data_IF_517244371928
#
_entry.id   IF_517244371928
#
_cell.length_a   1.000
_cell.length_b   1.000
_cell.length_c   1.000
_cell.angle_alpha   90.00
_cell.angle_beta   90.00
_cell.angle_gamma   90.00
#
_symmetry.space_group_name_H-M   'P 1'
#
loop_
_entity.id
_entity.type
_entity.pdbx_description
1 polymer ?
#
# COMPACT_ATOMS: atom_id res chain seq x y z
N UNK A 1 34.63 -8.75 -16.01
CA UNK A 1 34.75 -8.21 -17.13
C UNK A 1 33.84 -6.69 -16.88
N UNK A 2 34.41 -5.59 -16.06
CA UNK A 2 33.61 -4.33 -15.69
C UNK A 2 33.12 -3.70 -16.99
N UNK A 3 32.09 -3.33 -17.40
CA UNK A 3 31.75 -1.94 -18.60
C UNK A 3 30.13 -1.37 -17.51
N UNK A 4 31.18 0.02 -18.00
CA UNK A 4 30.57 1.56 -17.42
C UNK A 4 29.45 1.59 -18.58
N UNK A 5 28.35 2.07 -18.50
CA UNK A 5 27.50 3.01 -19.39
C UNK A 5 27.61 4.45 -19.18
N UNK A 6 28.03 5.24 -20.32
CA UNK A 6 28.22 6.38 -20.22
C UNK A 6 26.73 6.98 -20.83
N UNK A 7 26.07 8.43 -20.39
CA UNK A 7 25.34 8.86 -21.28
C UNK A 7 25.36 9.73 -21.94
N UNK A 8 25.05 10.37 -23.63
CA UNK A 8 25.25 11.65 -23.83
C UNK A 8 24.63 12.59 -23.39
N UNK A 9 25.32 14.35 -23.14
CA UNK A 9 24.12 15.21 -22.81
C UNK A 9 23.57 15.78 -24.29
N UNK A 10 22.50 16.14 -24.23
CA UNK A 10 21.95 17.03 -24.70
C UNK A 10 20.81 16.72 -26.09
N UNK A 11 19.79 17.24 -25.68
CA UNK A 11 18.50 17.56 -26.04
C UNK A 11 17.47 18.68 -25.30
N UNK A 12 17.57 19.90 -26.41
CA UNK A 12 16.13 20.49 -25.60
C UNK A 12 15.22 20.49 -26.51
N UNK A 13 13.70 20.27 -26.50
CA UNK A 13 12.76 20.87 -26.79
C UNK A 13 11.82 21.77 -25.89
N UNK A 14 11.58 22.28 -26.90
CA UNK A 14 10.80 23.34 -26.67
C UNK A 14 9.36 23.33 -26.28
N UNK A 15 9.00 24.20 -25.32
CA UNK A 15 7.42 24.29 -24.73
C UNK A 15 6.43 24.20 -25.80
N UNK A 16 5.33 22.61 -25.45
CA UNK A 16 4.01 23.16 -25.13
C UNK A 16 3.58 21.26 -24.58
N UNK A 17 2.98 22.35 -23.63
CA UNK A 17 1.13 21.40 -23.33
C UNK A 17 1.22 20.09 -23.35
N UNK A 18 1.50 19.51 -22.06
CA UNK A 18 2.00 17.86 -21.66
C UNK A 18 1.13 18.02 -20.02
N UNK A 19 0.78 18.57 -20.02
CA UNK A 19 0.57 18.32 -17.79
C UNK A 19 -0.27 17.11 -17.51
N UNK A 20 -1.60 17.09 -18.83
CA UNK A 20 -2.55 16.29 -18.54
C UNK A 20 -2.22 14.93 -18.25
N UNK A 21 -0.95 14.08 -19.18
CA UNK A 21 -0.81 12.98 -19.54
C UNK A 21 -0.29 12.09 -18.55
N UNK A 22 0.65 12.76 -17.77
CA UNK A 22 1.79 12.43 -16.41
C UNK A 22 1.09 11.84 -15.64
N UNK A 23 -0.50 12.87 -15.32
CA UNK A 23 -0.96 12.10 -14.26
C UNK A 23 -2.06 10.68 -14.28
N UNK A 24 -2.22 10.45 -15.28
CA UNK A 24 -2.89 9.29 -15.63
C UNK A 24 -2.28 7.64 -15.92
N UNK A 25 -1.26 7.64 -16.15
CA UNK A 25 -0.38 6.59 -15.84
C UNK A 25 0.00 5.37 -14.53
N UNK A 26 0.12 6.69 -13.78
CA UNK A 26 0.43 6.24 -12.42
C UNK A 26 -0.44 5.70 -11.89
N UNK A 27 -1.96 5.96 -11.80
CA UNK A 27 -2.87 5.20 -11.44
C UNK A 27 -3.20 3.54 -12.29
N UNK A 28 -2.79 3.77 -13.19
CA UNK A 28 -2.77 2.45 -13.92
C UNK A 28 -1.69 1.20 -13.15
N UNK A 29 -0.56 1.67 -12.41
CA UNK A 29 0.33 0.96 -11.59
C UNK A 29 -0.13 0.12 -10.80
N UNK A 30 -1.73 0.85 -10.41
CA UNK A 30 -1.78 0.71 -8.91
C UNK A 30 -2.86 0.17 -8.86
N UNK A 31 -4.07 -0.28 -9.53
CA UNK A 31 -5.44 -0.66 -10.27
C UNK A 31 -5.15 -1.97 -10.20
N UNK A 32 -6.39 -2.68 -10.06
CA UNK A 32 -6.01 -4.16 -10.26
C UNK A 32 -6.62 -4.34 -12.09
N UNK A 33 -5.46 -5.42 -12.40
CA UNK A 33 -5.17 -5.63 -14.33
C UNK A 33 -7.04 -6.20 -14.12
N UNK A 34 -7.58 -5.84 -14.78
CA UNK A 34 -8.63 -6.37 -15.20
C UNK A 34 -8.63 -7.19 -17.14
N UNK A 35 -8.56 -8.62 -16.45
CA UNK A 35 -7.83 -9.25 -17.92
C UNK A 35 -9.20 -9.50 -19.12
N UNK A 36 -8.85 -8.24 -20.47
CA UNK A 36 -9.69 -8.42 -21.50
C UNK A 36 -9.56 -9.87 -21.98
N UNK A 37 -10.08 -10.92 -21.94
CA UNK A 37 -10.29 -12.31 -22.30
C UNK A 37 -10.66 -12.44 -23.81
N UNK A 38 -9.23 -11.48 -25.26
CA UNK A 38 -9.68 -11.43 -26.55
C UNK A 38 -9.10 -12.25 -27.22
N UNK A 39 -10.18 -13.48 -27.10
CA UNK A 39 -10.11 -14.41 -28.15
C UNK A 39 -11.30 -14.38 -29.37
N UNK A 40 -10.65 -14.60 -30.63
CA UNK A 40 -11.48 -14.26 -32.08
C UNK A 40 -11.92 -15.74 -32.30
N UNK A 41 -13.33 -15.77 -32.82
CA UNK A 41 -14.35 -16.41 -33.24
C UNK A 41 -14.28 -17.55 -33.73
N UNK A 42 -14.95 -18.45 -33.36
CA UNK A 42 -15.93 -19.19 -34.53
C UNK A 42 -17.46 -18.93 -34.57
N UNK A 43 -18.38 -18.70 -35.66
CA UNK A 43 -19.56 -18.70 -36.18
C UNK A 43 -20.73 -19.70 -34.99
N UNK A 44 -21.61 -18.75 -34.64
CA UNK A 44 -22.59 -19.31 -34.43
C UNK A 44 -23.80 -18.68 -33.72
N UNK A 45 -24.90 -17.96 -34.15
CA UNK A 45 -25.60 -17.17 -33.30
C UNK A 45 -26.40 -17.49 -32.16
N UNK A 46 -26.33 -16.38 -31.28
CA UNK A 46 -27.16 -16.31 -30.05
C UNK A 46 -27.52 -14.86 -29.88
N UNK A 47 -28.54 -14.61 -28.98
CA UNK A 47 -29.20 -13.40 -29.01
C UNK A 47 -28.23 -12.17 -28.46
N UNK A 48 -28.10 -11.32 -28.90
CA UNK A 48 -27.72 -9.81 -28.58
C UNK A 48 -27.92 -9.15 -26.73
N UNK A 49 -27.34 -10.03 -25.67
CA UNK A 49 -27.85 -9.39 -24.96
C UNK A 49 -26.47 -7.95 -25.28
N UNK A 50 -27.57 -6.97 -24.79
CA UNK A 50 -26.22 -5.84 -24.39
C UNK A 50 -25.36 -5.81 -23.07
N UNK A 51 -24.39 -6.27 -23.02
CA UNK A 51 -23.50 -5.90 -22.05
C UNK A 51 -23.47 -4.38 -21.57
N UNK A 52 -24.51 -4.11 -20.41
CA UNK A 52 -23.88 -2.88 -20.12
C UNK A 52 -22.40 -2.85 -19.68
N UNK A 53 -21.38 -2.35 -20.39
CA UNK A 53 -20.65 -1.70 -19.64
C UNK A 53 -20.81 -0.56 -18.60
N UNK A 54 -20.62 -1.14 -17.48
CA UNK A 54 -20.82 -0.78 -15.84
C UNK A 54 -19.50 0.25 -15.90
N UNK A 55 -19.53 1.39 -16.50
CA UNK A 55 -19.03 2.71 -16.22
C UNK A 55 -18.05 2.53 -14.67
N UNK A 56 -17.44 1.28 -13.77
CA UNK A 56 -17.74 1.59 -12.51
C UNK A 56 -16.47 2.46 -12.28
N UNK A 57 -16.79 3.62 -11.37
CA UNK A 57 -15.69 4.80 -10.62
C UNK A 57 -14.68 3.71 -9.95
N UNK A 58 -13.17 4.63 -10.69
CA UNK A 58 -12.26 3.69 -9.79
C UNK A 58 -11.58 4.77 -8.82
N UNK A 59 -10.60 3.91 -7.93
CA UNK A 59 -9.99 5.06 -6.86
C UNK A 59 -9.00 6.20 -7.81
N UNK A 60 -8.90 5.82 -9.24
CA UNK A 60 -7.88 6.85 -9.56
C UNK A 60 -8.73 8.07 -10.12
N UNK A 61 -9.85 7.83 -10.43
CA UNK A 61 -11.04 8.53 -10.76
C UNK A 61 -10.97 9.43 -9.73
N UNK A 62 -11.32 9.03 -8.78
CA UNK A 62 -12.02 9.92 -6.99
C UNK A 62 -11.31 10.58 -6.68
N UNK A 63 -9.83 9.99 -6.78
CA UNK A 63 -8.57 10.40 -6.16
C UNK A 63 -8.24 11.93 -7.37
N UNK A 64 -8.15 11.70 -8.95
CA UNK A 64 -7.92 12.79 -10.08
C UNK A 64 -9.08 13.57 -8.89
N UNK A 65 -10.22 13.93 -8.89
CA UNK A 65 -10.66 15.24 -8.77
C UNK A 65 -10.90 15.61 -7.68
N UNK A 66 -10.89 14.67 -6.05
CA UNK A 66 -9.88 15.22 -5.00
C UNK A 66 -8.30 16.22 -5.28
N UNK A 67 -7.57 15.75 -6.05
CA UNK A 67 -6.62 16.35 -6.59
C UNK A 67 -6.73 17.73 -7.10
N UNK A 68 -7.68 18.05 -7.66
CA UNK A 68 -7.72 19.39 -7.95
C UNK A 68 -8.55 20.46 -7.24
N UNK A 69 -8.54 19.75 -6.04
CA UNK A 69 -8.56 20.48 -4.79
C UNK A 69 -6.73 21.62 -4.71
N UNK A 70 -6.07 21.05 -5.35
CA UNK A 70 -4.41 21.43 -4.99
C UNK A 70 -4.36 22.70 -5.92
N UNK A 71 -3.83 23.42 -4.93
CA UNK A 71 -3.48 25.10 -5.81
C UNK A 71 -1.94 24.81 -6.02
N UNK A 72 -1.81 24.65 -7.51
CA UNK A 72 -0.43 24.19 -7.99
C UNK A 72 0.80 26.11 -8.22
N UNK A 73 0.06 27.07 -7.77
CA UNK A 73 0.51 28.29 -7.84
C UNK A 73 1.18 28.44 -6.62
N UNK A 74 1.26 27.69 -5.43
CA UNK A 74 1.81 27.84 -3.99
C UNK A 74 2.26 26.79 -3.55
N UNK A 75 3.26 26.52 -2.90
CA UNK A 75 4.02 25.41 -1.97
C UNK A 75 4.01 25.63 -0.89
N UNK A 76 3.64 24.28 -0.09
CA UNK A 76 4.13 23.59 1.50
C UNK A 76 5.62 23.14 1.29
N UNK A 77 6.52 23.66 1.49
CA UNK A 77 7.79 23.10 1.58
C UNK A 77 8.36 22.60 3.24
N UNK A 78 9.08 21.45 3.00
CA UNK A 78 9.26 20.13 3.32
C UNK A 78 10.53 19.91 3.30
N UNK A 79 11.68 20.42 4.27
CA UNK A 79 13.18 19.98 4.03
C UNK A 79 12.92 18.75 4.75
N UNK A 80 13.41 17.47 4.44
CA UNK A 80 13.82 16.10 5.08
C UNK A 80 15.06 15.67 4.83
N UNK A 81 15.40 15.22 6.18
CA UNK A 81 16.42 13.94 6.01
C UNK A 81 16.29 12.74 6.06
N UNK A 82 16.90 11.97 5.60
CA UNK A 82 16.30 10.59 4.67
C UNK A 82 16.88 9.60 6.46
N UNK A 83 17.62 9.99 6.69
CA UNK A 83 17.58 8.93 8.45
C UNK A 83 16.87 9.27 9.32
N UNK A 84 16.28 11.03 8.99
CA UNK A 84 14.73 11.15 10.20
C UNK A 84 13.86 11.48 9.54
N UNK A 85 13.20 10.76 8.51
CA UNK A 85 12.02 11.31 8.02
C UNK A 85 11.15 11.87 8.75
N UNK A 86 10.49 10.95 9.71
CA UNK A 86 9.38 11.57 10.46
C UNK A 86 9.50 13.02 11.25
N UNK A 87 10.59 13.38 11.70
CA UNK A 87 10.64 14.67 12.30
C UNK A 87 10.86 15.89 11.06
N UNK A 88 11.31 15.42 10.00
CA UNK A 88 10.90 16.31 8.57
C UNK A 88 9.72 16.54 8.37
N UNK A 89 9.15 15.55 8.36
CA UNK A 89 7.48 15.19 7.68
C UNK A 89 6.90 16.26 8.79
N UNK A 90 7.03 15.58 10.55
CA UNK A 90 6.13 15.93 11.62
C UNK A 90 6.48 17.71 12.20
N UNK A 91 7.32 18.27 11.64
CA UNK A 91 7.86 19.66 11.53
C UNK A 91 7.03 20.03 10.27
N UNK A 92 7.44 20.26 9.17
CA UNK A 92 6.40 20.41 8.24
C UNK A 92 5.46 20.55 8.19
N UNK A 93 4.08 19.64 8.39
CA UNK A 93 2.90 19.49 8.74
C UNK A 93 2.35 20.17 9.32
N UNK A 94 3.42 20.14 10.94
CA UNK A 94 2.52 21.02 11.96
C UNK A 94 3.10 22.84 12.01
N UNK A 95 3.76 23.40 10.87
CA UNK A 95 4.30 24.36 10.69
C UNK A 95 2.81 25.52 10.42
N UNK A 96 2.82 26.76 11.16
CA UNK A 96 1.79 27.23 10.94
C UNK A 96 1.70 27.78 9.26
N UNK A 97 2.62 27.99 8.82
CA UNK A 97 2.50 28.02 7.23
C UNK A 97 1.78 27.04 6.15
N UNK A 98 1.68 25.88 6.61
CA UNK A 98 1.01 24.39 6.03
C UNK A 98 -0.24 24.55 5.95
N UNK A 99 -0.36 24.49 4.82
CA UNK A 99 -1.83 24.43 3.81
C UNK A 99 -1.68 23.19 3.23
N UNK A 100 -2.59 22.23 3.49
CA UNK A 100 -2.85 21.21 2.70
C UNK A 100 -3.29 20.94 1.53
N UNK A 101 -3.69 22.73 1.00
CA UNK A 101 -4.45 22.95 -0.46
C UNK A 101 -3.06 23.43 -1.17
N UNK A 102 -2.16 23.48 -0.59
CA UNK A 102 -1.01 24.37 -1.22
C UNK A 102 -0.09 22.77 -1.79
N UNK A 103 0.73 22.73 -3.13
CA UNK A 103 0.99 21.51 -3.62
C UNK A 103 2.56 21.25 -2.99
N UNK A 104 3.23 20.38 -2.74
CA UNK A 104 4.46 19.65 -1.88
C UNK A 104 5.53 20.22 -2.74
N UNK A 105 6.44 20.79 -2.06
CA UNK A 105 7.75 20.68 -2.57
C UNK A 105 8.76 20.57 -1.60
N UNK A 106 9.60 19.15 -1.77
CA UNK A 106 10.10 18.44 -0.98
C UNK A 106 11.88 18.70 -1.31
N UNK A 107 12.52 18.64 -0.22
CA UNK A 107 14.10 19.10 -0.47
C UNK A 107 14.63 18.09 0.35
N UNK A 108 15.34 17.81 -0.18
CA UNK A 108 16.28 16.63 1.00
C UNK A 108 17.54 17.02 1.45
N UNK A 109 17.93 17.03 2.58
CA UNK A 109 18.71 17.55 3.01
C UNK A 109 19.89 16.18 3.71
N UNK A 110 21.18 15.95 3.07
CA UNK A 110 22.04 15.16 3.94
C UNK A 110 22.35 15.48 5.32
N UNK A 111 23.73 14.69 5.72
CA UNK A 111 23.72 14.50 7.46
C UNK A 111 24.88 16.25 7.55
N UNK A 112 25.06 16.69 6.55
CA UNK A 112 26.05 17.61 6.30
C UNK A 112 25.52 18.93 6.46
N UNK A 113 23.95 19.08 6.21
CA UNK A 113 23.39 20.26 6.16
C UNK A 113 23.32 20.88 4.65
N UNK A 114 23.78 20.29 3.56
CA UNK A 114 23.63 20.52 2.28
C UNK A 114 22.57 20.29 1.44
N UNK A 115 22.27 21.02 0.69
CA UNK A 115 20.57 20.38 0.34
C UNK A 115 21.37 20.06 -1.23
N UNK A 116 20.66 18.45 -1.18
CA UNK A 116 20.50 17.79 -2.71
C UNK A 116 20.22 19.04 -3.58
N UNK A 117 20.70 19.21 -4.86
CA UNK A 117 20.23 20.03 -5.97
C UNK A 117 19.36 19.14 -6.75
N UNK A 118 18.32 19.09 -6.14
CA UNK A 118 17.16 18.31 -7.28
C UNK A 118 16.03 19.39 -7.86
N UNK A 119 16.10 19.74 -8.68
CA UNK A 119 15.11 20.42 -8.99
C UNK A 119 13.78 19.54 -9.30
N UNK A 120 12.50 19.71 -8.28
CA UNK A 120 11.63 18.96 -7.93
C UNK A 120 10.74 18.75 -9.26
N UNK A 121 10.66 18.01 -10.05
CA UNK A 121 9.86 17.23 -11.28
C UNK A 121 9.04 16.23 -10.80
N UNK A 122 8.92 16.33 -9.76
CA UNK A 122 8.05 14.92 -8.71
C UNK A 122 8.59 14.09 -8.48
N UNK A 123 9.87 13.94 -8.39
CA UNK A 123 10.82 12.58 -8.14
C UNK A 123 10.93 12.74 -6.53
N UNK A 124 11.57 14.29 -6.06
CA UNK A 124 11.59 14.33 -4.55
C UNK A 124 10.09 13.96 -3.75
N UNK A 125 9.06 14.42 -4.22
CA UNK A 125 7.71 14.81 -3.71
C UNK A 125 7.66 13.19 -3.23
N UNK A 126 7.68 12.49 -4.20
CA UNK A 126 7.29 10.77 -4.67
C UNK A 126 8.26 10.01 -3.50
N UNK A 127 9.84 9.71 -3.56
CA UNK A 127 10.41 10.10 -2.78
C UNK A 127 10.21 9.77 -1.59
N UNK A 128 10.10 11.18 -0.86
CA UNK A 128 9.60 11.30 0.38
C UNK A 128 8.33 10.69 0.89
N UNK A 129 6.95 10.77 0.11
CA UNK A 129 5.59 10.62 0.75
C UNK A 129 5.62 8.89 0.65
N UNK A 130 6.79 7.97 0.02
CA UNK A 130 7.15 6.72 -0.05
C UNK A 130 7.89 6.65 1.22
N UNK A 131 8.55 7.03 1.58
CA UNK A 131 9.68 6.78 2.78
C UNK A 131 8.69 7.28 4.34
N UNK A 132 7.97 8.29 4.08
CA UNK A 132 7.02 8.23 5.18
C UNK A 132 5.80 7.95 5.26
N UNK A 133 5.61 6.57 4.38
CA UNK A 133 4.39 5.16 4.53
C UNK A 133 5.41 4.32 5.02
N UNK A 134 6.42 4.32 5.45
CA UNK A 134 7.33 3.33 5.96
C UNK A 134 7.76 3.66 6.73
N UNK A 135 7.77 4.95 7.30
CA UNK A 135 7.64 5.14 8.83
C UNK A 135 6.84 5.27 9.55
N UNK A 136 5.51 5.35 9.16
CA UNK A 136 4.45 5.39 9.62
C UNK A 136 3.82 3.90 9.74
N UNK A 137 4.21 2.77 8.78
CA UNK A 137 3.99 1.65 9.13
C UNK A 137 4.56 0.96 10.60
N UNK A 138 5.70 1.54 10.62
CA UNK A 138 6.49 1.08 12.00
C UNK A 138 6.59 1.97 13.37
N UNK A 139 5.61 3.34 13.30
CA UNK A 139 5.30 4.26 14.28
C UNK A 139 4.73 3.22 15.41
N UNK A 140 4.71 3.74 17.05
CA UNK A 140 4.51 2.86 18.15
C UNK A 140 2.75 3.85 18.00
N UNK A 141 2.26 4.67 17.22
CA UNK A 141 0.87 4.19 17.22
C UNK A 141 0.02 3.39 16.88
N UNK A 142 0.71 2.39 16.18
CA UNK A 142 0.24 1.13 15.41
C UNK A 142 0.74 -0.13 16.33
N UNK A 143 -0.22 -0.69 16.80
CA UNK A 143 0.04 -2.25 16.64
C UNK A 143 -0.71 -3.36 15.92
N UNK A 144 -0.41 -4.47 16.23
CA UNK A 144 -0.68 -5.83 15.26
C UNK A 144 0.25 -6.62 14.36
N UNK A 145 0.22 -7.57 13.58
CA UNK A 145 0.93 -7.72 12.61
C UNK A 145 1.32 -7.04 11.23
N UNK A 146 2.44 -6.79 10.88
CA UNK A 146 3.10 -5.97 10.02
C UNK A 146 2.20 -5.36 8.53
N UNK A 147 1.07 -6.31 8.43
CA UNK A 147 0.45 -6.17 7.00
C UNK A 147 -1.40 -6.08 7.58
N UNK A 148 -0.95 -6.00 8.73
CA UNK A 148 -2.70 -6.03 9.57
C UNK A 148 -2.90 -5.03 10.62
N UNK A 149 -1.92 -3.84 10.30
CA UNK A 149 -1.95 -2.69 11.47
C UNK A 149 -3.39 -2.00 12.35
N UNK A 150 -3.33 -1.88 13.83
CA UNK A 150 -4.41 -1.29 14.02
C UNK A 150 -3.85 -0.38 14.90
N UNK A 151 -5.11 1.00 15.45
CA UNK A 151 -4.10 2.08 15.96
C UNK A 151 -4.37 1.10 17.67
N UNK A 152 -3.26 2.00 18.10
CA UNK A 152 -2.89 1.44 19.89
C UNK A 152 -3.48 3.07 20.77
N UNK A 153 -3.55 2.47 21.73
CA UNK A 153 -3.70 4.31 22.87
C UNK A 153 -2.18 3.96 23.42
N UNK A 154 -1.72 5.74 22.98
CA UNK A 154 -0.11 5.64 23.74
C UNK A 154 -0.54 7.74 24.43
N UNK A 155 -0.13 7.82 25.38
CA UNK A 155 -0.39 9.08 26.07
C UNK A 155 0.26 10.31 25.52
N UNK A 156 1.94 9.32 25.47
CA UNK A 156 2.42 10.80 24.60
C UNK A 156 1.78 11.02 23.11
N UNK A 157 1.55 9.83 22.31
CA UNK A 157 0.94 10.91 21.08
C UNK A 157 -0.18 11.29 21.02
N UNK A 158 -0.42 11.09 22.16
CA UNK A 158 -2.25 11.80 22.70
C UNK A 158 -1.72 13.70 22.77
N UNK A 159 -1.25 13.61 23.52
CA UNK A 159 -0.66 14.78 23.82
C UNK A 159 -0.38 15.76 22.64
N UNK A 160 0.51 14.79 21.52
CA UNK A 160 0.88 15.44 20.56
C UNK A 160 0.42 15.68 19.06
N UNK A 161 -1.21 15.16 19.32
CA UNK A 161 -1.88 14.93 18.17
C UNK A 161 -1.27 14.08 17.26
N UNK A 162 -0.41 12.85 17.48
CA UNK A 162 0.19 12.42 16.64
C UNK A 162 -1.18 11.36 15.67
N UNK A 163 -2.23 10.79 16.15
CA UNK A 163 -3.21 10.27 15.39
C UNK A 163 -3.59 11.19 14.39
N UNK A 164 -3.81 12.44 14.37
CA UNK A 164 -4.27 13.35 13.63
C UNK A 164 -3.13 13.65 12.55
N UNK A 165 -1.95 13.91 13.09
CA UNK A 165 -1.29 13.96 11.94
C UNK A 165 -0.51 13.08 11.04
N UNK A 166 -0.94 11.67 11.68
CA UNK A 166 -0.73 10.24 10.90
C UNK A 166 -1.93 10.13 9.87
N UNK A 167 -2.93 10.86 9.94
CA UNK A 167 -4.29 10.47 9.05
C UNK A 167 -3.72 12.37 8.46
N UNK A 168 -3.98 12.87 8.73
CA UNK A 168 -3.27 13.98 7.36
C UNK A 168 -2.04 13.61 6.98
N UNK A 169 -0.90 12.61 7.25
CA UNK A 169 -0.14 12.31 6.02
C UNK A 169 -0.51 11.48 5.05
N UNK A 170 -1.20 10.53 5.57
CA UNK A 170 -1.96 9.66 4.89
C UNK A 170 -2.71 10.17 3.79
N UNK A 171 -3.82 10.96 4.22
CA UNK A 171 -5.11 11.63 3.07
C UNK A 171 -3.53 12.53 1.83
N UNK A 172 -2.98 13.32 2.99
CA UNK A 172 -2.38 14.04 1.70
C UNK A 172 -1.39 13.37 0.84
N UNK A 173 -0.64 12.12 1.48
CA UNK A 173 0.15 10.95 0.27
C UNK A 173 -0.96 10.99 -0.93
N UNK A 174 -2.13 10.26 -0.23
CA UNK A 174 -2.97 9.49 -1.55
C UNK A 174 -3.24 10.95 -2.64
N UNK A 175 -3.36 11.78 -2.22
CA UNK A 175 -4.17 12.85 -2.88
C UNK A 175 -3.27 13.88 -3.54
N UNK A 176 -1.89 13.24 -3.24
CA UNK A 176 -0.79 14.29 -4.32
C UNK A 176 0.12 13.29 -4.79
N UNK A 177 -0.51 12.29 -5.36
CA UNK A 177 -0.34 10.62 -5.70
C UNK A 177 0.98 9.87 -5.03
N UNK A 178 1.25 10.26 -4.12
CA UNK A 178 1.85 9.31 -3.26
C UNK A 178 1.19 8.58 -2.58
N UNK A 179 2.14 7.21 -2.16
CA UNK A 179 1.19 5.82 -1.83
C UNK A 179 0.05 6.05 -0.65
N UNK A 180 -0.87 5.04 -0.46
CA UNK A 180 -1.82 4.87 0.36
C UNK A 180 -0.53 3.94 1.69
N UNK A 181 -1.35 3.92 3.14
CA UNK A 181 -0.62 3.05 3.63
C UNK A 181 -0.25 1.80 3.85
N UNK A 182 -1.17 1.06 2.79
CA UNK A 182 -1.30 -0.44 2.66
C UNK A 182 -0.86 -1.36 3.96
N UNK A 183 -1.15 -0.70 4.88
CA UNK A 183 -0.63 -1.79 6.34
C UNK A 183 -2.01 -1.88 7.11
N UNK A 184 -3.03 -1.24 6.80
CA UNK A 184 -4.40 -1.46 8.16
C UNK A 184 -4.93 -2.73 8.07
N UNK A 185 -5.49 -2.90 8.90
CA UNK A 185 -6.19 -4.75 9.32
C UNK A 185 -7.46 -3.69 8.77
N UNK A 186 -8.11 -5.01 7.98
CA UNK A 186 -9.59 -4.85 7.18
C UNK A 186 -10.41 -4.38 8.56
N UNK A 187 -10.37 -4.79 9.86
CA UNK A 187 -11.01 -4.78 10.87
C UNK A 187 -11.07 -2.81 11.29
N UNK A 188 -9.74 -2.40 11.52
CA UNK A 188 -9.95 -0.79 11.29
C UNK A 188 -10.35 -0.17 10.21
N UNK A 189 -10.18 -0.39 9.00
CA UNK A 189 -10.52 0.05 8.11
C UNK A 189 -12.27 0.03 7.72
N UNK A 190 -12.96 -0.71 8.00
CA UNK A 190 -14.23 -0.91 8.18
C UNK A 190 -14.88 -0.65 9.00
N UNK A 191 -14.34 -0.28 10.34
CA UNK A 191 -14.90 0.49 11.47
C UNK A 191 -14.65 1.86 11.15
N UNK A 192 -13.75 2.59 10.50
CA UNK A 192 -13.27 4.16 9.51
C UNK A 192 -14.55 4.36 8.91
N UNK A 193 -14.93 3.60 7.90
CA UNK A 193 -15.54 3.69 6.72
C UNK A 193 -17.11 3.03 7.01
N UNK A 194 -17.48 2.76 8.29
CA UNK A 194 -18.79 2.74 8.99
C UNK A 194 -19.30 1.10 8.48
N UNK A 195 -18.51 0.52 8.06
CA UNK A 195 -18.89 -1.12 7.62
C UNK A 195 -18.96 -2.11 8.98
N UNK A 196 -19.71 -3.13 8.86
CA UNK A 196 -19.84 -3.61 10.18
C UNK A 196 -19.53 -4.95 9.61
N UNK A 197 -17.77 -5.18 9.32
CA UNK A 197 -17.68 -6.55 9.18
C UNK A 197 -16.51 -7.04 10.27
N UNK A 198 -16.42 -7.71 10.95
CA UNK A 198 -15.89 -8.86 11.85
C UNK A 198 -15.41 -9.41 11.42
N UNK A 199 -13.45 -9.42 11.42
CA UNK A 199 -12.59 -10.32 10.88
C UNK A 199 -11.87 -10.88 12.05
N UNK A 200 -12.07 -9.64 12.87
CA UNK A 200 -10.81 -10.02 13.68
C UNK A 200 -10.86 -11.60 14.72
N UNK A 201 -9.27 -11.82 14.68
CA UNK A 201 -8.86 -12.97 15.12
C UNK A 201 -8.10 -12.75 16.63
N UNK A 202 -7.57 -13.88 17.26
CA UNK A 202 -6.76 -14.09 18.53
C UNK A 202 -5.48 -13.32 18.19
N UNK A 203 -4.95 -13.98 16.79
CA UNK A 203 -3.52 -13.66 16.80
C UNK A 203 -3.67 -11.66 16.56
N UNK A 204 -4.46 -11.31 16.62
CA UNK A 204 -4.55 -9.47 16.56
C UNK A 204 -4.19 -8.68 17.95
N UNK A 205 -4.27 -10.08 18.62
CA UNK A 205 -3.77 -9.37 19.99
C UNK A 205 -2.47 -9.35 20.52
N UNK A 206 -1.53 -8.73 20.75
CA UNK A 206 -0.51 -8.24 20.83
C UNK A 206 0.16 -8.49 21.96
N UNK A 207 -1.08 -7.99 23.10
CA UNK A 207 -0.94 -8.43 24.65
C UNK A 207 -0.82 -9.72 24.89
N UNK A 208 0.47 -10.71 25.13
CA UNK A 208 0.49 -11.81 25.49
C UNK A 208 -0.45 -12.49 26.58
N UNK A 209 -0.56 -11.21 27.51
CA UNK A 209 -1.05 -11.85 28.86
C UNK A 209 -2.99 -12.43 28.25
N UNK A 210 -3.56 -11.43 27.60
CA UNK A 210 -5.07 -11.27 26.93
C UNK A 210 -4.36 -12.04 26.09
N UNK A 211 -4.19 -12.20 25.23
CA UNK A 211 -4.23 -13.65 24.41
C UNK A 211 -3.80 -15.10 24.84
N UNK A 212 -3.30 -15.18 25.95
CA UNK A 212 -3.08 -16.49 26.53
C UNK A 212 -4.26 -16.87 27.28
N UNK A 213 -5.37 -15.85 28.26
CA UNK A 213 -6.71 -15.89 28.02
C UNK A 213 -7.45 -16.01 27.62
N UNK A 214 -7.66 -15.53 26.21
CA UNK A 214 -8.33 -16.01 24.93
C UNK A 214 -7.91 -17.24 24.92
N UNK A 215 -7.31 -17.45 24.24
CA UNK A 215 -6.52 -18.98 24.10
C UNK A 215 -7.66 -20.21 24.98
N UNK A 216 -7.29 -20.03 26.32
CA UNK A 216 -7.64 -20.74 27.38
C UNK A 216 -8.58 -20.92 27.59
N UNK A 217 -9.60 -19.68 27.40
CA UNK A 217 -11.41 -19.37 27.05
C UNK A 217 -11.85 -20.20 25.68
N UNK A 218 -11.19 -19.71 24.48
CA UNK A 218 -11.60 -20.39 23.28
C UNK A 218 -11.15 -22.03 23.62
N UNK A 219 -10.24 -22.18 24.55
CA UNK A 219 -10.02 -23.88 24.23
C UNK A 219 -11.18 -24.38 24.97
N UNK A 220 -12.03 -23.85 26.14
CA UNK A 220 -12.66 -24.69 27.16
C UNK A 220 -13.49 -25.62 26.61
N UNK A 221 -13.49 -26.90 27.47
CA UNK A 221 -14.51 -28.17 26.44
C UNK A 221 -15.24 -28.54 27.43
N UNK A 222 -15.67 -27.75 28.41
CA UNK A 222 -17.30 -28.00 29.43
C UNK A 222 -17.80 -26.55 29.34
N UNK A 223 -18.51 -26.70 30.00
CA UNK A 223 -19.73 -25.32 30.67
C UNK A 223 -19.25 -24.92 31.95
N UNK A 224 -18.90 -25.78 32.47
CA UNK A 224 -18.03 -25.63 33.88
C UNK A 224 -16.00 -25.14 33.49
N UNK A 225 -15.99 -25.72 33.08
CA UNK A 225 -14.09 -25.03 32.60
C UNK A 225 -14.17 -23.79 31.73
N UNK A 226 -15.55 -23.62 30.98
CA UNK A 226 -15.71 -22.04 31.06
C UNK A 226 -15.71 -21.03 31.76
N UNK A 227 -16.85 -21.22 32.90
CA UNK A 227 -17.61 -20.54 34.05
C UNK A 227 -16.15 -20.58 35.02
N UNK A 228 -15.41 -21.78 35.34
CA UNK A 228 -13.83 -21.19 35.82
C UNK A 228 -12.88 -20.28 35.20
N UNK A 229 -13.23 -20.54 33.71
CA UNK A 229 -12.15 -19.57 33.29
C UNK A 229 -12.37 -18.18 33.16
N UNK A 230 -13.81 -17.85 33.21
CA UNK A 230 -14.48 -16.54 33.64
C UNK A 230 -14.22 -15.84 34.37
N UNK A 231 -14.46 -16.50 35.86
CA UNK A 231 -14.25 -16.08 37.07
C UNK A 231 -12.48 -15.91 37.07
N UNK A 232 -11.37 -16.79 36.59
CA UNK A 232 -10.32 -16.71 36.80
C UNK A 232 -9.61 -15.21 35.95
N UNK A 233 -10.38 -14.99 34.79
CA UNK A 233 -10.05 -14.00 33.91
C UNK A 233 -10.95 -12.88 34.21
N UNK A 234 -12.14 -12.60 35.30
CA UNK A 234 -13.08 -11.49 35.72
C UNK A 234 -12.33 -10.36 35.68
N UNK A 235 -11.56 -10.07 35.87
CA UNK A 235 -11.14 -8.47 36.04
C UNK A 235 -10.68 -7.78 34.63
N UNK A 236 -10.13 -8.76 33.62
CA UNK A 236 -9.55 -8.82 32.34
C UNK A 236 -11.04 -8.45 31.30
N UNK A 237 -11.52 -9.58 31.84
CA UNK A 237 -13.21 -9.50 31.25
C UNK A 237 -14.12 -8.41 31.55
N UNK A 238 -14.42 -7.52 32.64
CA UNK A 238 -14.51 -6.54 32.92
C UNK A 238 -14.56 -5.64 32.72
N UNK A 239 -12.97 -5.15 32.25
CA UNK A 239 -12.03 -4.37 31.72
C UNK A 239 -12.77 -4.08 30.82
N UNK A 240 -13.01 -5.13 29.75
CA UNK A 240 -13.18 -5.06 27.90
C UNK A 240 -15.42 -5.12 28.42
N UNK A 241 -15.87 -4.83 29.18
CA UNK A 241 -17.48 -5.14 29.36
C UNK A 241 -18.05 -6.46 29.09
N UNK A 242 -16.90 -7.51 28.77
CA UNK A 242 -17.75 -8.97 28.65
C UNK A 242 -17.79 -9.61 29.84
N UNK A 243 -19.03 -9.37 30.48
CA UNK A 243 -19.90 -10.11 31.79
C UNK A 243 -20.85 -10.98 31.19
N UNK A 244 -20.86 -11.38 30.11
CA UNK A 244 -21.54 -12.15 29.54
C UNK A 244 -21.40 -13.55 30.42
N UNK A 245 -22.35 -14.37 31.29
CA UNK A 245 -22.19 -15.86 31.76
C UNK A 245 -23.05 -16.80 30.77
N UNK A 246 -22.16 -17.60 29.91
CA UNK A 246 -22.80 -18.27 29.00
C UNK A 246 -23.25 -19.68 29.27
N UNK A 247 -24.65 -19.96 28.73
CA UNK A 247 -25.78 -21.01 29.38
C UNK A 247 -25.08 -22.18 28.78
N UNK A 248 -24.34 -22.14 27.73
CA UNK A 248 -23.68 -23.42 26.62
C UNK A 248 -21.86 -23.18 26.67
N UNK A 249 -21.54 -23.87 26.18
CA UNK A 249 -19.77 -23.62 25.79
C UNK A 249 -19.31 -22.71 24.94
N UNK A 250 -20.49 -22.90 23.56
CA UNK A 250 -20.46 -21.93 22.43
C UNK A 250 -20.67 -21.08 22.58
N UNK A 251 -20.54 -20.38 23.83
CA UNK A 251 -20.70 -18.96 24.32
C UNK A 251 -19.67 -18.29 24.51
N UNK A 252 -18.34 -19.31 24.57
CA UNK A 252 -17.32 -19.06 24.71
C UNK A 252 -16.58 -18.01 22.95
N UNK A 253 -17.19 -18.37 22.13
CA UNK A 253 -17.30 -17.77 20.90
C UNK A 253 -17.45 -15.66 20.87
N UNK A 254 -18.65 -15.74 21.72
CA UNK A 254 -19.24 -14.28 21.74
C UNK A 254 -18.21 -13.95 22.65
N UNK A 255 -17.63 -14.39 23.97
CA UNK A 255 -16.41 -13.38 24.56
C UNK A 255 -15.53 -13.23 24.33
N UNK A 256 -14.76 -14.33 22.98
CA UNK A 256 -13.78 -13.88 22.62
C UNK A 256 -14.24 -12.74 21.64
N UNK A 257 -14.96 -12.63 20.21
CA UNK A 257 -15.29 -11.75 19.24
C UNK A 257 -15.40 -10.47 20.12
N UNK A 258 -16.37 -10.61 21.21
CA UNK A 258 -16.44 -9.57 21.72
C UNK A 258 -15.23 -8.31 22.32
N UNK A 259 -14.71 -9.19 23.34
CA UNK A 259 -12.56 -8.97 23.40
C UNK A 259 -12.14 -8.50 22.61
N UNK A 260 -11.88 -9.20 21.54
CA UNK A 260 -11.18 -8.60 20.59
C UNK A 260 -11.51 -7.52 19.81
N UNK A 261 -13.15 -7.08 19.49
CA UNK A 261 -13.61 -5.87 19.42
C UNK A 261 -13.38 -4.81 20.11
N UNK A 262 -13.44 -5.27 21.60
CA UNK A 262 -12.62 -4.28 22.59
C UNK A 262 -11.55 -3.84 22.47
N UNK A 263 -10.60 -4.84 22.19
CA UNK A 263 -9.05 -4.54 21.65
C UNK A 263 -8.61 -3.41 21.08
N UNK A 264 -9.54 -3.88 19.69
CA UNK A 264 -8.72 -3.29 18.72
C UNK A 264 -9.49 -2.12 18.51
N UNK A 265 -11.09 -1.98 19.12
CA UNK A 265 -11.54 -0.63 18.50
C UNK A 265 -12.30 0.02 19.67
N UNK A 266 -12.80 -0.43 20.47
CA UNK A 266 -13.51 0.42 21.44
C UNK A 266 -12.48 0.77 22.92
N UNK A 267 -11.33 0.26 23.02
CA UNK A 267 -10.10 0.96 23.62
C UNK A 267 -9.36 1.60 22.91
N UNK A 268 -9.23 1.66 21.32
CA UNK A 268 -8.63 3.19 20.73
C UNK A 268 -9.15 3.77 20.29
N UNK A 269 -11.42 4.26 20.84
CA UNK A 269 -11.58 5.34 19.89
C UNK A 269 -11.13 6.58 20.19
N UNK A 270 -10.77 6.96 21.01
CA UNK A 270 -9.82 8.22 21.11
C UNK A 270 -8.77 8.32 19.94
N UNK A 271 -7.91 7.35 19.75
CA UNK A 271 -7.00 7.74 18.58
C UNK A 271 -7.25 7.32 17.46
N UNK A 272 -8.30 6.47 17.04
CA UNK A 272 -9.56 6.45 15.76
C UNK A 272 -10.25 7.39 15.06
N UNK A 273 -10.68 8.20 16.35
CA UNK A 273 -11.22 9.64 16.40
C UNK A 273 -10.13 10.79 15.63
N UNK A 274 -9.53 10.71 16.42
CA UNK A 274 -8.42 12.11 16.28
C UNK A 274 -7.61 11.37 14.49
N UNK A 275 -7.15 10.44 14.39
CA UNK A 275 -6.85 10.11 13.17
C UNK A 275 -7.91 9.70 11.89
N UNK A 276 -9.24 9.55 12.23
CA UNK A 276 -10.16 9.72 11.20
C UNK A 276 -10.06 11.47 10.73
N UNK A 277 -9.99 12.17 11.79
CA UNK A 277 -10.17 13.27 11.92
C UNK A 277 -8.94 14.54 11.05
N UNK A 278 -7.70 13.42 11.34
CA UNK A 278 -6.64 13.48 10.20
C UNK A 278 -6.92 13.58 8.82
N UNK A 279 -7.78 12.08 8.61
CA UNK A 279 -7.74 11.60 7.06
C UNK A 279 -9.17 12.72 6.50
N UNK A 280 -9.93 13.21 7.11
CA UNK A 280 -10.29 14.15 6.69
C UNK A 280 -10.15 15.20 5.69
N UNK A 281 -8.62 15.31 5.65
CA UNK A 281 -7.54 16.59 5.41
C UNK A 281 -7.84 16.48 3.62
N UNK A 282 -7.89 16.94 3.10
CA UNK A 282 -8.95 16.93 1.44
C UNK A 282 -9.63 16.38 1.00
N UNK A 283 -10.57 15.69 2.32
CA UNK A 283 -12.06 15.13 2.03
C UNK A 283 -11.66 13.67 2.10
N UNK A 284 -10.16 13.04 2.10
CA UNK A 284 -10.53 11.78 1.72
C UNK A 284 -11.08 10.59 2.60
N UNK A 285 -11.06 11.05 4.03
CA UNK A 285 -12.90 10.13 4.65
C UNK A 285 -13.70 10.33 4.33
N UNK A 286 -14.31 10.97 3.75
CA UNK A 286 -15.75 11.32 3.20
C UNK A 286 -15.53 10.33 2.12
N UNK A 287 -14.37 10.72 0.97
CA UNK A 287 -13.85 9.34 0.01
C UNK A 287 -13.95 8.15 0.23
N UNK A 288 -13.31 7.55 1.43
CA UNK A 288 -13.01 6.36 1.84
C UNK A 288 -15.13 5.99 2.64
N UNK A 289 -15.64 6.27 3.04
CA UNK A 289 -16.75 6.51 3.50
C UNK A 289 -17.78 6.00 2.53
N UNK A 290 -17.69 6.65 1.43
CA UNK A 290 -18.77 6.57 -0.33
C UNK A 290 -18.07 5.38 -0.84
N UNK A 291 -16.93 4.90 -0.69
CA UNK A 291 -16.39 4.18 -1.48
C UNK A 291 -14.95 3.37 -1.30
N UNK A 292 -15.98 2.58 -0.08
CA UNK A 292 -14.83 1.64 0.67
C UNK A 292 -14.12 0.80 0.05
N UNK A 293 -14.94 -0.41 -0.78
CA UNK A 293 -14.32 -1.26 -1.40
C UNK A 293 -13.28 -1.09 -2.37
N UNK A 294 -13.51 0.00 -3.00
CA UNK A 294 -12.74 0.80 -4.15
C UNK A 294 -11.20 1.30 -3.47
N UNK A 295 -10.76 1.94 -2.53
CA UNK A 295 -9.71 2.08 -1.68
C UNK A 295 -9.06 1.12 -0.82
N UNK A 296 -9.93 -0.11 -0.34
CA UNK A 296 -9.19 -1.40 0.36
C UNK A 296 -8.37 -1.22 -0.02
N UNK A 297 -7.36 -1.76 -1.52
CA UNK A 297 -6.37 -2.41 -1.87
C UNK A 297 -5.47 -0.87 -1.68
N UNK A 298 -5.11 0.46 -1.23
CA UNK A 298 -4.75 1.77 -1.04
C UNK A 298 -4.71 1.50 0.27
N UNK A 299 -5.36 1.40 1.02
CA UNK A 299 -5.67 1.56 2.81
C UNK A 299 -4.67 0.41 3.53
N UNK A 300 -5.69 -1.23 3.11
CA UNK A 300 -5.21 -2.32 3.59
C UNK A 300 -4.28 -3.14 2.54
N UNK A 301 -3.61 -4.05 3.19
CA UNK A 301 -2.36 -5.06 2.60
C UNK A 301 -3.51 -5.93 1.92
N UNK A 302 -3.06 -6.26 0.53
CA UNK A 302 -3.42 -7.03 -0.05
C UNK A 302 -2.58 -7.84 -0.52
N UNK A 303 -3.11 -9.20 -0.24
CA UNK A 303 -1.90 -10.14 -1.39
C UNK A 303 -2.29 -10.56 -2.34
N UNK A 304 -1.76 -9.48 -3.77
CA UNK A 304 -1.38 -9.77 -4.70
C UNK A 304 -0.51 -10.76 -5.18
N UNK A 305 -0.81 -12.13 -5.76
CA UNK A 305 -0.05 -12.86 -6.37
C UNK A 305 0.54 -12.56 -7.31
N UNK A 306 1.47 -12.00 -7.27
CA UNK A 306 2.39 -12.06 -8.65
C UNK A 306 2.11 -13.00 -9.45
N UNK A 307 1.33 -12.71 -10.51
CA UNK A 307 1.58 -14.50 -11.45
C UNK A 307 2.59 -13.86 -12.65
N UNK A 308 2.79 -14.91 -13.53
CA UNK A 308 3.66 -14.61 -14.49
C UNK A 308 2.76 -14.11 -15.50
N UNK A 309 1.83 -13.66 -15.78
CA UNK A 309 0.90 -12.61 -16.68
C UNK A 309 0.94 -11.47 -16.29
N UNK A 310 0.94 -11.08 -14.82
CA UNK A 310 0.67 -9.94 -14.33
C UNK A 310 1.91 -9.21 -14.39
N UNK A 311 3.16 -10.25 -14.31
CA UNK A 311 4.22 -9.19 -14.46
C UNK A 311 4.72 -9.25 -16.06
N UNK A 312 4.13 -10.27 -17.05
CA UNK A 312 4.51 -9.81 -18.46
C UNK A 312 3.87 -8.89 -18.71
N UNK A 313 2.65 -8.67 -18.39
CA UNK A 313 1.44 -7.85 -18.99
C UNK A 313 1.78 -6.34 -18.34
N UNK A 314 3.11 -5.95 -17.25
CA UNK A 314 3.81 -4.65 -17.06
C UNK A 314 5.23 -4.22 -17.88
N UNK A 315 5.47 -5.01 -18.34
CA UNK A 315 7.06 -5.07 -19.35
C UNK A 315 6.33 -4.98 -20.76
N UNK A 316 6.85 -3.77 -21.55
CA UNK A 316 6.93 -3.87 -22.87
C UNK A 316 8.20 -3.84 -23.45
N UNK A 317 8.12 -5.01 -24.27
CA UNK A 317 9.72 -5.64 -25.21
C UNK A 317 9.63 -4.73 -26.31
N UNK A 318 10.56 -3.95 -26.41
CA UNK A 318 11.87 -3.24 -27.13
C UNK A 318 12.40 -3.62 -28.00
N UNK A 319 11.87 -4.16 -29.19
CA UNK A 319 12.03 -5.58 -30.46
C UNK A 319 12.88 -4.44 -31.55
N UNK A 320 13.58 -5.14 -32.37
CA UNK A 320 14.36 -4.21 -33.14
C UNK A 320 14.04 -4.29 -34.29
N UNK A 321 14.19 -3.53 -35.87
CA UNK A 321 13.19 -3.62 -37.00
C UNK A 321 13.09 -5.19 -37.66
N UNK A 322 11.59 -4.99 -38.29
CA UNK A 322 11.14 -6.53 -38.42
C UNK A 322 12.08 -6.97 -39.56
N UNK A 323 12.49 -7.88 -39.41
CA UNK A 323 13.36 -8.82 -40.23
C UNK A 323 15.39 -8.76 -40.24
N UNK A 324 15.19 -8.04 -39.26
CA UNK A 324 16.36 -8.14 -38.69
C UNK A 324 16.97 -9.22 -38.06
N UNK A 325 18.06 -9.75 -38.01
CA UNK A 325 18.59 -11.07 -37.59
C UNK A 325 18.98 -10.69 -35.99
N UNK A 326 18.65 -9.35 -36.09
CA UNK A 326 18.45 -9.26 -34.11
C UNK A 326 17.43 -9.10 -33.42
N UNK A 327 16.29 -9.00 -34.33
CA UNK A 327 14.98 -9.26 -34.22
C UNK A 327 14.23 -10.73 -33.85
N UNK A 328 14.93 -11.73 -34.37
CA UNK A 328 14.44 -13.23 -34.71
C UNK A 328 15.74 -13.34 -33.29
N UNK A 329 17.19 -12.90 -32.63
CA UNK A 329 17.34 -13.70 -31.51
C UNK A 329 16.86 -13.42 -30.27
N UNK A 330 16.16 -11.11 -30.10
CA UNK A 330 15.25 -11.05 -29.33
C UNK A 330 13.71 -11.36 -29.17
N UNK A 331 13.16 -12.19 -30.20
CA UNK A 331 12.22 -13.05 -30.04
C UNK A 331 12.32 -14.49 -29.38
N UNK A 332 13.86 -14.81 -29.68
CA UNK A 332 13.73 -16.24 -28.87
C UNK A 332 14.47 -15.71 -27.50
N UNK A 333 14.71 -14.67 -27.32
CA UNK A 333 14.83 -14.54 -25.67
C UNK A 333 13.86 -14.29 -25.13
N UNK A 334 12.98 -13.12 -26.08
CA UNK A 334 11.48 -13.13 -25.03
C UNK A 334 10.91 -14.57 -24.67
N UNK A 335 10.73 -15.23 -25.31
CA UNK A 335 10.59 -16.90 -25.19
C UNK A 335 11.10 -17.37 -23.68
N UNK A 336 12.36 -17.20 -23.92
CA UNK A 336 13.33 -17.80 -22.63
C UNK A 336 12.92 -16.73 -21.30
N UNK A 337 12.30 -15.57 -21.27
CA UNK A 337 11.88 -14.63 -20.39
C UNK A 337 10.33 -15.26 -19.83
N UNK A 338 9.87 -15.67 -20.81
CA UNK A 338 8.58 -16.03 -20.59
C UNK A 338 8.39 -17.24 -19.74
N UNK A 339 9.27 -18.28 -20.86
CA UNK A 339 9.40 -20.11 -19.89
C UNK A 339 9.82 -19.47 -18.27
N UNK A 340 10.91 -18.53 -18.12
CA UNK A 340 11.08 -18.38 -16.42
C UNK A 340 10.53 -17.85 -15.78
N UNK A 341 9.68 -16.79 -16.44
CA UNK A 341 8.63 -16.31 -15.60
C UNK A 341 7.36 -17.45 -14.99
N UNK A 342 7.19 -18.09 -15.93
CA UNK A 342 6.27 -19.63 -15.76
C UNK A 342 6.85 -20.75 -14.99
N UNK A 343 8.26 -20.78 -14.90
CA UNK A 343 9.17 -21.92 -13.70
C UNK A 343 9.04 -20.92 -12.64
N UNK A 344 9.27 -19.86 -12.78
CA UNK A 344 9.54 -18.95 -11.14
C UNK A 344 8.57 -18.77 -10.40
N UNK A 345 6.97 -18.78 -11.29
CA UNK A 345 5.39 -18.55 -10.88
C UNK A 345 5.17 -19.08 -9.79
N UNK A 346 5.98 -20.08 -8.83
CA UNK A 346 5.24 -20.82 -7.32
C UNK A 346 5.81 -19.53 -5.91
N UNK A 347 7.15 -19.21 -6.51
CA UNK A 347 7.51 -18.81 -5.54
C UNK A 347 8.11 -16.85 -5.47
N UNK A 348 7.46 -16.45 -5.63
CA UNK A 348 7.15 -14.96 -5.82
C UNK A 348 6.47 -14.53 -4.64
N UNK A 349 6.37 -14.57 -3.85
CA UNK A 349 5.74 -14.08 -2.58
C UNK A 349 6.16 -12.15 -2.05
N UNK A 350 5.50 -11.64 -2.91
CA UNK A 350 5.99 -10.20 -2.47
C UNK A 350 5.26 -9.70 -1.18
N UNK A 351 6.39 -10.07 0.06
CA UNK A 351 6.02 -9.25 1.42
C UNK A 351 5.74 -7.81 1.46
N UNK A 352 5.30 -6.97 1.28
CA UNK A 352 4.96 -5.50 1.08
C UNK A 352 6.06 -4.57 1.18
N UNK A 353 7.32 -5.00 0.92
CA UNK A 353 8.14 -3.90 0.83
C UNK A 353 8.76 -3.77 -0.24
N UNK A 354 8.20 -2.62 -0.86
CA UNK A 354 8.77 -2.36 -2.17
C UNK A 354 10.06 -1.05 -1.90
N UNK A 355 11.09 -1.93 -1.32
CA UNK A 355 12.63 -1.61 -1.36
C UNK A 355 13.32 -2.51 -1.90
N UNK A 356 13.66 -1.47 -3.30
CA UNK A 356 14.50 -2.08 -4.74
C UNK A 356 14.04 -2.27 -5.28
N UNK A 357 12.95 -1.63 -6.36
CA UNK A 357 12.96 -1.72 -7.68
C UNK A 357 13.60 -0.09 -7.86
N UNK A 358 15.35 0.36 -7.37
CA UNK A 358 15.69 1.44 -7.89
C UNK A 358 16.16 0.97 -9.31
N UNK A 359 16.60 1.84 -9.99
CA UNK A 359 17.48 1.81 -11.25
C UNK A 359 18.42 1.37 -11.70
N UNK A 360 19.04 0.99 -10.09
CA UNK A 360 20.66 0.73 -10.01
C UNK A 360 21.31 -0.57 -9.65
N UNK A 361 20.59 -1.63 -9.19
CA UNK A 361 20.94 -2.97 -9.73
C UNK A 361 19.88 -4.20 -9.30
N UNK A 362 19.31 -4.75 -10.46
CA UNK A 362 19.35 -6.18 -10.77
C UNK A 362 20.19 -7.05 -10.60
N UNK A 363 20.58 -7.44 -9.80
CA UNK A 363 21.47 -7.97 -10.01
C UNK A 363 20.26 -9.83 -10.16
N UNK A 364 19.84 -10.14 -11.14
CA UNK A 364 19.34 -11.12 -11.49
C UNK A 364 19.92 -12.67 -11.25
N UNK A 365 20.17 -13.39 -10.24
CA UNK A 365 20.86 -14.43 -10.17
C UNK A 365 20.76 -15.82 -11.22
N UNK A 366 21.93 -16.27 -11.58
CA UNK A 366 21.96 -17.15 -12.77
C UNK A 366 21.29 -18.36 -12.21
N UNK A 367 20.05 -18.92 -12.46
CA UNK A 367 19.35 -20.26 -12.27
C UNK A 367 20.45 -21.41 -12.97
N UNK A 368 20.23 -22.19 -11.73
CA UNK A 368 21.17 -23.46 -12.31
C UNK A 368 20.49 -24.23 -14.06
N UNK A 369 19.52 -23.48 -14.38
CA UNK A 369 18.89 -23.97 -15.53
C UNK A 369 19.16 -23.48 -16.37
N UNK A 370 20.17 -22.22 -16.63
CA UNK A 370 20.19 -20.98 -17.75
C UNK A 370 21.77 -21.43 -17.86
N UNK A 371 22.13 -21.30 -19.05
CA UNK A 371 23.22 -21.79 -19.82
C UNK A 371 24.20 -20.15 -19.69
N UNK A 372 25.06 -19.77 -19.09
CA UNK A 372 25.99 -18.80 -18.32
C UNK A 372 26.31 -17.69 -19.42
N UNK A 373 26.10 -18.60 -20.60
CA UNK A 373 26.26 -17.50 -21.99
C UNK A 373 24.99 -16.60 -22.51
N UNK A 374 24.00 -17.84 -22.53
CA UNK A 374 22.70 -17.49 -22.84
C UNK A 374 22.31 -16.14 -21.25
N UNK A 375 22.72 -16.23 -20.55
CA UNK A 375 22.39 -15.13 -19.37
C UNK A 375 23.49 -13.97 -19.56
N UNK A 376 24.51 -14.05 -20.22
CA UNK A 376 25.14 -12.85 -20.11
C UNK A 376 24.35 -12.01 -21.57
N UNK A 377 24.00 -12.72 -22.88
CA UNK A 377 22.81 -12.53 -23.65
C UNK A 377 21.68 -11.78 -23.20
N UNK A 378 21.11 -12.31 -22.38
CA UNK A 378 20.07 -11.92 -21.66
C UNK A 378 19.85 -10.20 -20.91
N UNK A 379 20.91 -10.43 -20.37
CA UNK A 379 21.83 -9.10 -19.86
C UNK A 379 22.00 -7.86 -20.69
N UNK A 380 22.50 -7.99 -22.19
CA UNK A 380 22.79 -7.05 -23.14
C UNK A 380 21.91 -6.97 -24.21
N UNK A 381 21.30 -7.70 -24.11
CA UNK A 381 20.41 -7.33 -25.67
C UNK A 381 18.59 -6.74 -25.54
N UNK A 382 18.27 -7.03 -24.25
CA UNK A 382 17.01 -6.49 -23.96
C UNK A 382 16.88 -5.16 -23.00
N UNK A 383 16.08 -3.95 -23.59
CA UNK A 383 15.60 -2.90 -23.12
C UNK A 383 14.54 -3.12 -22.70
N UNK A 384 13.90 -3.25 -21.25
CA UNK A 384 12.36 -3.20 -20.66
C UNK A 384 11.87 -1.72 -20.66
N UNK A 385 11.00 -1.09 -20.62
CA UNK A 385 10.23 -0.06 -20.71
C UNK A 385 9.26 -0.72 -19.73
N UNK A 386 8.76 0.19 -18.59
CA UNK A 386 7.55 -0.14 -17.86
C UNK A 386 6.50 1.09 -18.88
N UNK A 387 5.14 0.25 -18.98
CA UNK A 387 4.28 0.65 -19.88
C UNK A 387 4.16 1.81 -19.54
#
# INVERSE_FOLDING_TARGET
>A
MLCKVHFPAGFSFSSDNSANHARSNYTRLYAPIVIESDSEESDGSRPYVQEERTDAITAADILSDLSLKIIKTSCSRFNINRANVWDGAARGFKRASYDPLHDMLVKFTDDEGTTEDAVDTGGPKREFLTLLMDCLRTRRIFEGPENQRFLTFNSAAAREDEYFLAGRMIAVSIVHGGPGPRFLSEMLYNHLTGRIDFDGTIEDVTDEIMKTALLEISGAASLDELHMLIDKYSSLLETAGCSEYPQSVEGKQNIVKDFIQWYIIYRNQYSIQRFRDGLSTLDVMNALEQHPIVFTPYMCCGVEKLTPESLEAIFKAQLSEVGSTRRQEETRILGYWRDYLLDTGVCLKLVCSARNWSRSSCEIGNPQSVPLNLWAQLSSNLSFTNK
#
